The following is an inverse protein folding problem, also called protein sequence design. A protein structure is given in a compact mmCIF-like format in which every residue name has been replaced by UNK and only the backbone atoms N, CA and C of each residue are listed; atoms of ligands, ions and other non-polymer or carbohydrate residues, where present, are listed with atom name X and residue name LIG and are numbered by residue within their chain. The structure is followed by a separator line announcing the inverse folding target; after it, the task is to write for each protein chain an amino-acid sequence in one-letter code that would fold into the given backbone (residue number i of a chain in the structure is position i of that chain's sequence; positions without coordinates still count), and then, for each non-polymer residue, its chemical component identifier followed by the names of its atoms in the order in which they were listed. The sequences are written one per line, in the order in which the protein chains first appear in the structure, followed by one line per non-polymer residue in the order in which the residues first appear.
data_IF_235120672820
#
_entry.id   IF_235120672820
#
_cell.length_a   1.000
_cell.length_b   1.000
_cell.length_c   1.000
_cell.angle_alpha   90.00
_cell.angle_beta   90.00
_cell.angle_gamma   90.00
#
_symmetry.space_group_name_H-M   'P 1'
#
loop_
_entity.id
_entity.type
_entity.pdbx_description
1 polymer ?
#
# COMPACT_ATOMS: atom_id res chain seq x y z
N UNK A 1 -7.90 1.75 4.36
CA UNK A 1 -8.51 0.40 4.56
C UNK A 1 -8.78 -0.03 3.28
N UNK A 2 -9.83 0.76 2.73
CA UNK A 2 -10.92 0.25 1.81
C UNK A 2 -9.70 -0.03 0.40
N UNK A 3 -8.83 0.67 0.23
CA UNK A 3 -7.83 0.73 -1.12
C UNK A 3 -7.16 -0.92 -1.14
N UNK A 4 -6.79 -1.35 0.12
CA UNK A 4 -6.27 -2.39 0.44
C UNK A 4 -7.12 -3.22 0.01
N UNK A 5 -8.76 -3.33 0.85
CA UNK A 5 -9.34 -4.31 0.74
C UNK A 5 -10.01 -4.88 -0.51
N UNK A 6 -10.06 -3.77 -1.46
CA UNK A 6 -10.19 -3.52 -2.28
C UNK A 6 -9.29 -4.26 -3.27
N UNK A 7 -8.16 -4.32 -3.12
CA UNK A 7 -6.95 -4.89 -4.24
C UNK A 7 -7.16 -6.09 -3.21
N UNK A 8 -7.02 -6.54 -2.45
CA UNK A 8 -6.98 -7.90 -1.80
C UNK A 8 -8.27 -8.61 -2.28
N UNK A 9 -9.46 -8.16 -2.30
CA UNK A 9 -10.54 -8.83 -3.31
C UNK A 9 -10.50 -9.04 -4.73
N UNK A 10 -9.90 -7.91 -5.39
CA UNK A 10 -9.49 -8.16 -7.07
C UNK A 10 -8.36 -9.31 -6.75
N UNK A 11 -7.21 -9.61 -5.82
CA UNK A 11 -6.35 -10.16 -6.45
C UNK A 11 -6.71 -11.78 -6.36
N UNK A 12 -7.36 -11.47 -5.06
CA UNK A 12 -7.89 -12.73 -5.02
C UNK A 12 -8.50 -13.46 -5.11
N UNK A 13 -9.72 -12.84 -6.70
CA UNK A 13 -10.56 -13.22 -7.24
C UNK A 13 -10.22 -14.27 -8.03
N UNK A 14 -11.33 -15.31 -8.24
CA UNK A 14 -11.11 -16.25 -9.25
C UNK A 14 -11.27 -16.03 -10.79
N UNK A 15 -11.64 -14.88 -10.86
CA UNK A 15 -11.78 -14.33 -12.38
C UNK A 15 -10.64 -13.84 -12.93
N UNK A 16 -10.07 -12.90 -11.76
CA UNK A 16 -8.65 -12.95 -12.62
C UNK A 16 -7.51 -13.60 -11.70
N UNK A 17 -7.62 -15.12 -11.79
CA UNK A 17 -6.39 -15.99 -11.51
C UNK A 17 -5.44 -15.86 -12.31
N UNK A 18 -5.71 -16.12 -13.66
CA UNK A 18 -4.81 -16.10 -15.17
C UNK A 18 -4.49 -14.19 -15.68
N UNK A 19 -4.99 -13.29 -14.79
CA UNK A 19 -4.39 -12.29 -15.53
C UNK A 19 -3.49 -11.80 -14.84
N UNK A 20 -2.41 -10.62 -15.48
CA UNK A 20 -1.77 -10.13 -14.91
C UNK A 20 -2.06 -9.25 -14.01
N UNK A 21 -1.44 -8.65 -12.81
CA UNK A 21 -1.71 -7.40 -11.99
C UNK A 21 -0.53 -6.48 -11.73
N UNK A 22 -1.11 -5.37 -12.17
CA UNK A 22 -0.10 -4.30 -12.24
C UNK A 22 -0.15 -3.59 -11.02
N UNK A 23 0.38 -2.87 -10.02
CA UNK A 23 -0.03 -2.30 -8.59
C UNK A 23 1.15 -0.44 -9.26
N UNK A 24 -0.12 0.55 -9.33
CA UNK A 24 0.57 1.67 -9.23
C UNK A 24 0.21 2.57 -7.87
N UNK A 25 1.72 2.78 -7.61
CA UNK A 25 1.50 3.60 -6.39
C UNK A 25 1.59 5.03 -6.58
N UNK A 26 0.33 5.74 -6.86
CA UNK A 26 0.32 7.05 -7.44
C UNK A 26 0.42 8.30 -6.38
N UNK A 27 1.07 9.32 -7.05
CA UNK A 27 1.15 10.61 -5.45
C UNK A 27 2.11 10.51 -5.02
N UNK A 28 3.43 9.41 -5.39
CA UNK A 28 5.28 9.13 -4.65
C UNK A 28 5.49 10.58 -4.07
N UNK A 29 5.33 11.80 -4.97
CA UNK A 29 5.38 12.93 -4.55
C UNK A 29 5.17 13.73 -3.60
N UNK A 30 3.88 13.86 -3.29
CA UNK A 30 3.38 14.13 -2.52
C UNK A 30 3.10 13.36 -1.30
N UNK A 31 3.70 11.96 -1.07
CA UNK A 31 3.64 10.95 -0.28
C UNK A 31 5.23 11.21 0.33
N UNK A 32 6.63 11.73 -0.65
CA UNK A 32 7.42 11.85 -0.09
C UNK A 32 7.40 13.43 0.77
N UNK A 33 6.88 14.38 0.51
CA UNK A 33 6.35 15.46 0.89
C UNK A 33 5.66 15.62 2.46
N UNK A 34 5.02 14.66 2.50
CA UNK A 34 4.40 14.01 3.98
C UNK A 34 5.09 13.25 5.15
N UNK A 35 5.91 12.07 4.49
CA UNK A 35 7.00 11.38 5.27
C UNK A 35 7.38 12.48 5.83
N UNK A 36 8.21 13.63 5.21
CA UNK A 36 9.17 14.60 6.54
C UNK A 36 8.40 15.34 7.22
N UNK A 37 7.45 15.56 7.55
CA UNK A 37 6.61 16.17 8.57
C UNK A 37 5.90 15.28 9.51
N UNK A 38 5.62 14.17 8.70
CA UNK A 38 5.29 12.90 9.93
C UNK A 38 5.38 11.80 9.70
N UNK A 39 6.09 11.14 10.60
CA UNK A 39 6.91 9.96 10.23
C UNK A 39 6.01 8.65 10.51
N UNK A 40 6.16 7.51 9.53
CA UNK A 40 5.18 5.96 9.01
C UNK A 40 5.10 5.70 11.01
N UNK A 41 6.10 5.75 11.42
CA UNK A 41 6.15 5.12 12.59
C UNK A 41 4.64 5.25 13.77
N UNK A 42 4.49 6.28 13.72
CA UNK A 42 3.29 6.92 14.17
C UNK A 42 2.28 6.10 14.00
N UNK A 43 1.79 5.58 12.69
CA UNK A 43 0.69 5.02 11.99
C UNK A 43 1.11 3.29 12.26
N UNK A 44 2.44 3.19 11.66
CA UNK A 44 2.51 1.86 11.75
C UNK A 44 4.18 1.79 12.14
N UNK A 45 3.60 1.32 13.73
CA UNK A 45 4.62 0.89 15.04
C UNK A 45 5.57 -0.12 14.50
N UNK A 46 4.91 -1.09 14.07
CA UNK A 46 6.31 -2.11 13.38
C UNK A 46 7.28 -1.24 12.00
N UNK A 47 6.84 -0.75 11.83
CA UNK A 47 7.94 -0.01 10.80
C UNK A 47 8.96 0.80 11.10
N UNK A 48 10.57 0.29 11.00
CA UNK A 48 12.17 0.63 11.18
C UNK A 48 11.81 -0.83 12.25
N UNK A 49 11.48 -1.66 13.19
CA UNK A 49 11.71 -2.69 13.87
C UNK A 49 12.38 -4.05 12.67
N UNK A 50 13.95 -3.22 12.67
CA UNK A 50 14.62 -4.70 11.85
C UNK A 50 14.30 -6.24 12.93
N UNK A 51 14.27 -6.94 12.24
CA UNK A 51 14.07 -8.68 12.55
C UNK A 51 15.73 -8.85 13.70
#
# INVERSE_FOLDING_TARGET
MEAIELFHNVANSMYFARSTMILFLNKKDLFEEKIKKLSLSILFLSYGVKP
#
